data_IF_075064458265
#
_entry.id   IF_075064458265
#
_cell.length_a   1.000
_cell.length_b   1.000
_cell.length_c   1.000
_cell.angle_alpha   90.00
_cell.angle_beta   90.00
_cell.angle_gamma   90.00
#
_symmetry.space_group_name_H-M   'P 1'
#
loop_
_entity.id
_entity.type
_entity.pdbx_description
1 polymer ?
#
# COMPACT_ATOMS: atom_id res chain seq x y z
N UNK A 1 3.59 25.22 -3.97
CA UNK A 1 3.88 23.89 -3.58
C UNK A 1 5.38 23.95 -3.54
N UNK A 2 6.42 23.49 -2.33
CA UNK A 2 7.50 23.72 -2.06
C UNK A 2 7.81 22.05 -3.00
N UNK A 3 9.11 21.58 -3.81
CA UNK A 3 9.28 20.98 -4.70
C UNK A 3 9.98 19.27 -3.58
N UNK A 4 9.09 18.81 -3.25
CA UNK A 4 9.68 17.45 -2.85
C UNK A 4 10.10 16.72 -3.09
N UNK A 5 11.31 16.45 -2.74
CA UNK A 5 11.75 15.08 -3.62
C UNK A 5 11.21 13.64 -2.95
N UNK A 6 10.46 13.70 -1.95
CA UNK A 6 10.14 12.12 -1.23
C UNK A 6 8.55 12.47 -1.07
N UNK A 7 7.64 11.64 -1.22
CA UNK A 7 6.43 11.99 -0.49
C UNK A 7 5.78 11.06 0.23
N UNK A 8 5.63 10.87 1.53
CA UNK A 8 4.60 10.02 2.42
C UNK A 8 3.36 10.53 2.16
N UNK A 9 2.82 8.91 1.68
CA UNK A 9 1.46 9.23 1.80
C UNK A 9 0.75 8.09 2.46
N UNK A 10 -0.59 8.03 3.12
CA UNK A 10 -1.76 7.58 3.25
C UNK A 10 -2.88 7.38 3.30
N UNK A 11 -4.09 7.13 3.17
CA UNK A 11 -5.65 6.87 3.28
C UNK A 11 -6.31 6.87 4.32
N UNK A 12 -7.36 7.92 4.91
CA UNK A 12 -8.20 6.81 5.84
C UNK A 12 -9.96 6.75 4.98
N UNK A 13 -11.05 5.84 5.16
CA UNK A 13 -11.75 6.57 4.39
C UNK A 13 -12.77 5.46 4.99
N UNK A 14 -14.33 5.98 5.42
CA UNK A 14 -15.15 5.79 5.82
C UNK A 14 -15.38 5.58 7.39
N UNK A 15 -14.60 6.68 7.78
CA UNK A 15 -13.60 6.81 8.73
C UNK A 15 -13.01 5.55 9.83
N UNK A 16 -12.31 4.87 8.89
CA UNK A 16 -12.03 3.61 9.61
C UNK A 16 -10.53 3.47 10.65
N UNK A 17 -9.99 4.23 10.92
CA UNK A 17 -9.02 4.93 11.39
C UNK A 17 -8.74 5.92 11.85
N UNK A 18 -8.03 6.11 13.03
CA UNK A 18 -7.60 7.52 13.66
C UNK A 18 -6.43 7.79 12.93
N UNK A 19 -6.56 9.34 12.64
CA UNK A 19 -5.57 10.15 12.18
C UNK A 19 -4.03 9.85 13.24
N UNK A 20 -3.49 9.31 12.72
CA UNK A 20 -1.83 8.88 13.42
C UNK A 20 -1.21 10.83 12.81
N UNK A 21 -0.02 10.69 13.63
CA UNK A 21 0.56 12.20 13.50
C UNK A 21 2.19 11.92 13.57
N UNK A 22 2.50 12.32 12.23
CA UNK A 22 3.90 11.87 12.20
C UNK A 22 5.10 12.68 13.06
N UNK A 23 5.98 12.73 14.00
CA UNK A 23 6.20 13.99 14.73
C UNK A 23 7.40 14.34 14.20
N UNK A 24 7.21 15.54 14.27
CA UNK A 24 8.21 16.20 13.64
C UNK A 24 9.75 16.11 14.22
N UNK A 25 9.85 15.80 15.47
CA UNK A 25 11.08 15.21 16.55
C UNK A 25 11.56 13.92 16.22
N UNK A 26 10.87 13.37 15.20
CA UNK A 26 11.71 12.36 15.05
C UNK A 26 12.95 12.85 13.08
N UNK A 27 12.21 13.50 12.76
CA UNK A 27 12.84 13.60 11.37
C UNK A 27 14.10 14.59 11.14
N UNK A 28 14.70 14.20 10.87
CA UNK A 28 15.76 14.81 10.62
C UNK A 28 15.96 16.17 9.44
N UNK A 29 16.35 17.31 10.09
CA UNK A 29 16.48 18.95 8.69
C UNK A 29 15.97 18.99 7.51
N UNK A 30 16.97 17.54 7.11
CA UNK A 30 16.71 17.30 5.47
C UNK A 30 15.12 17.08 5.08
N UNK A 31 14.79 16.01 5.91
CA UNK A 31 13.56 15.33 5.70
C UNK A 31 12.33 16.42 5.69
N UNK A 32 12.30 17.30 6.83
CA UNK A 32 11.13 18.29 6.81
C UNK A 32 11.19 19.16 5.88
N UNK A 33 12.56 19.64 5.04
CA UNK A 33 12.74 20.58 3.44
C UNK A 33 12.57 19.89 2.37
N UNK A 34 12.61 18.22 2.38
CA UNK A 34 12.48 17.48 0.94
C UNK A 34 11.34 16.31 1.07
N UNK A 35 10.44 15.84 2.24
CA UNK A 35 9.51 15.52 2.39
C UNK A 35 8.01 15.72 2.47
N UNK A 36 7.37 15.70 1.34
CA UNK A 36 5.89 15.88 1.47
C UNK A 36 4.80 14.79 2.09
N UNK A 37 4.09 14.99 3.34
CA UNK A 37 3.13 14.48 4.15
C UNK A 37 1.86 14.41 3.36
N UNK A 38 1.45 12.95 2.72
CA UNK A 38 0.19 13.60 2.11
C UNK A 38 -0.62 12.74 2.85
N UNK A 39 -2.35 13.17 2.85
CA UNK A 39 -3.48 12.11 3.98
C UNK A 39 -4.21 12.28 3.11
N UNK A 40 -4.76 11.33 2.48
CA UNK A 40 -6.64 11.11 1.28
C UNK A 40 -7.36 10.60 2.32
N UNK A 41 -8.54 11.79 2.37
CA UNK A 41 -9.76 11.17 3.23
C UNK A 41 -11.26 11.20 2.20
N UNK A 42 -12.13 10.80 2.99
CA UNK A 42 -13.27 10.92 2.14
C UNK A 42 -13.92 11.96 3.09
N UNK A 43 -15.07 12.85 2.82
CA UNK A 43 -16.04 13.72 3.32
C UNK A 43 -16.51 13.25 4.62
N UNK A 44 -17.34 12.11 4.88
CA UNK A 44 -17.40 11.60 6.21
C UNK A 44 -15.81 11.67 7.16
N UNK A 45 -14.73 10.84 6.37
CA UNK A 45 -13.41 10.92 7.32
C UNK A 45 -13.31 12.33 7.41
N UNK A 46 -13.37 13.16 6.80
CA UNK A 46 -13.02 14.83 7.08
C UNK A 46 -13.52 15.31 8.35
N UNK A 47 -15.15 15.48 8.38
CA UNK A 47 -15.66 15.31 9.10
C UNK A 47 -15.86 14.87 10.56
N UNK A 48 -15.35 13.50 10.20
CA UNK A 48 -14.92 12.89 11.72
C UNK A 48 -14.05 13.49 12.27
N UNK A 49 -12.72 13.70 11.26
CA UNK A 49 -11.27 14.30 12.14
C UNK A 49 -11.65 15.66 12.60
N UNK A 50 -12.72 16.05 12.24
CA UNK A 50 -12.61 17.94 12.63
C UNK A 50 -13.63 17.65 14.10
N UNK A 51 -14.80 16.96 14.14
CA UNK A 51 -15.18 16.38 15.04
C UNK A 51 -14.17 15.96 16.45
N UNK A 52 -13.09 15.09 16.05
CA UNK A 52 -12.13 15.17 16.88
C UNK A 52 -10.97 16.15 17.39
N UNK A 53 -11.59 17.12 17.11
CA UNK A 53 -10.20 18.14 17.24
C UNK A 53 -9.22 18.50 15.80
N UNK A 54 -9.03 17.22 15.17
CA UNK A 54 -8.19 17.56 14.27
C UNK A 54 -8.20 18.36 12.81
N UNK A 55 -8.66 19.57 13.25
CA UNK A 55 -9.30 20.81 11.99
C UNK A 55 -7.86 21.30 11.50
N UNK A 56 -7.89 20.99 10.03
CA UNK A 56 -6.48 21.45 9.41
C UNK A 56 -6.37 23.23 9.63
N UNK A 57 -5.19 23.69 9.35
CA UNK A 57 -4.75 24.99 9.64
C UNK A 57 -5.12 25.66 8.21
N UNK A 58 -4.85 26.99 8.20
CA UNK A 58 -5.09 27.75 6.67
C UNK A 58 -4.74 27.38 5.64
N UNK A 59 -3.47 26.47 5.46
CA UNK A 59 -3.06 25.62 4.60
C UNK A 59 -3.27 24.71 4.01
N UNK A 60 -4.70 24.11 5.17
CA UNK A 60 -4.83 22.86 4.55
C UNK A 60 -4.28 21.40 5.23
N UNK A 61 -3.19 21.30 6.10
CA UNK A 61 -2.09 20.58 6.75
C UNK A 61 -2.67 20.53 8.63
N UNK A 62 -2.64 18.97 8.67
CA UNK A 62 -2.94 18.87 9.98
C UNK A 62 -1.98 18.28 10.65
N UNK A 63 -0.96 18.68 11.67
CA UNK A 63 0.42 18.49 11.90
C UNK A 63 1.04 18.55 10.45
N UNK A 64 1.53 17.61 10.23
CA UNK A 64 2.86 17.32 9.02
C UNK A 64 2.08 17.13 7.92
N UNK A 65 0.58 16.57 8.03
CA UNK A 65 -0.12 15.86 7.45
C UNK A 65 -0.82 16.82 6.23
N UNK A 66 -0.75 17.19 4.73
CA UNK A 66 -1.34 18.02 3.47
C UNK A 66 -2.91 16.96 3.47
N UNK A 67 -3.83 17.65 3.81
CA UNK A 67 -5.29 16.43 4.00
C UNK A 67 -5.42 16.83 2.60
N UNK A 68 -5.82 16.07 1.52
CA UNK A 68 -6.49 15.80 0.40
C UNK A 68 -8.22 15.28 0.34
N UNK A 69 -9.08 15.89 0.55
CA UNK A 69 -10.11 15.24 0.14
C UNK A 69 -10.67 14.71 -1.04
N UNK A 70 -10.87 13.58 -1.32
CA UNK A 70 -11.19 12.70 -2.26
C UNK A 70 -12.20 13.22 -2.15
N UNK A 71 -12.94 13.45 -3.33
CA UNK A 71 -14.46 13.80 -3.87
C UNK A 71 -15.03 12.03 -5.16
N UNK A 72 -15.95 11.94 -4.64
CA UNK A 72 -16.46 10.71 -5.79
C UNK A 72 -15.57 9.50 -6.20
N UNK A 73 -15.53 9.11 -4.94
CA UNK A 73 -14.75 7.61 -4.54
C UNK A 73 -15.65 6.38 -5.71
N UNK A 74 -14.61 5.48 -6.39
CA UNK A 74 -14.97 4.87 -7.35
C UNK A 74 -15.54 4.13 -7.19
N UNK A 75 -15.70 3.25 -5.61
CA UNK A 75 -16.29 2.15 -5.28
C UNK A 75 -17.07 2.67 -3.77
N UNK A 76 -18.67 2.07 -3.63
CA UNK A 76 -18.77 1.92 -2.00
C UNK A 76 -17.82 1.07 -1.48
N UNK A 77 -17.56 0.00 -1.65
CA UNK A 77 -16.63 -0.64 -0.70
C UNK A 77 -15.50 -0.08 -0.31
N UNK A 78 -15.48 0.40 0.84
CA UNK A 78 -14.13 1.07 1.39
C UNK A 78 -13.03 0.67 1.29
N UNK A 79 -12.77 -0.74 1.65
CA UNK A 79 -11.75 -2.15 1.44
C UNK A 79 -11.28 -1.81 -0.06
N UNK A 80 -11.94 -1.52 -0.89
CA UNK A 80 -11.85 -1.64 -2.29
C UNK A 80 -11.47 -0.27 -2.70
N UNK A 81 -11.71 1.05 -2.48
CA UNK A 81 -11.35 2.49 -2.12
C UNK A 81 -9.70 2.13 -1.53
N UNK A 82 -9.52 1.38 -0.37
CA UNK A 82 -8.44 1.31 0.32
C UNK A 82 -7.00 0.83 -0.48
N UNK A 83 -7.64 -0.41 -0.80
CA UNK A 83 -6.41 -1.09 -1.83
C UNK A 83 -6.02 -0.40 -3.13
N UNK A 84 -7.35 0.23 -3.36
CA UNK A 84 -6.99 1.16 -4.67
C UNK A 84 -6.20 2.54 -4.50
N UNK A 85 -6.31 3.15 -3.42
CA UNK A 85 -5.70 4.32 -3.10
C UNK A 85 -4.17 3.88 -2.51
N UNK A 86 -3.76 2.99 -1.89
CA UNK A 86 -2.78 2.25 -1.70
C UNK A 86 -1.76 2.67 -3.18
N UNK A 87 -2.55 1.78 -3.75
CA UNK A 87 -1.87 1.17 -5.03
C UNK A 87 -1.93 2.59 -6.23
N UNK A 88 -2.82 3.49 -6.01
CA UNK A 88 -3.18 4.54 -6.45
C UNK A 88 -2.20 5.97 -6.23
N UNK A 89 -2.12 5.96 -5.02
CA UNK A 89 -1.39 7.03 -4.52
C UNK A 89 0.07 6.75 -4.52
N UNK A 90 0.61 5.69 -5.17
CA UNK A 90 1.39 5.43 -5.71
C UNK A 90 1.71 5.43 -7.25
N UNK A 91 0.50 5.98 -7.87
CA UNK A 91 0.48 6.04 -9.07
C UNK A 91 0.34 7.17 -9.23
N UNK A 92 -0.39 8.15 -8.84
CA UNK A 92 -0.57 9.91 -8.78
C UNK A 92 0.18 10.65 -8.63
N UNK A 93 1.19 10.29 -8.16
CA UNK A 93 2.82 10.93 -8.17
C UNK A 93 3.72 10.56 -9.95
N UNK A 94 2.69 10.58 -10.52
CA UNK A 94 3.80 10.32 -12.13
C UNK A 94 4.80 11.20 -12.32
N UNK A 95 5.20 10.66 -12.67
CA UNK A 95 7.14 11.70 -13.10
C UNK A 95 6.62 12.61 -13.81
N UNK A 96 5.41 13.63 -14.18
CA UNK A 96 4.99 14.37 -15.48
C UNK A 96 5.38 15.60 -14.75
N UNK A 97 4.67 16.13 -13.63
CA UNK A 97 5.26 17.47 -13.14
C UNK A 97 5.63 17.28 -11.88
N UNK A 98 6.03 16.20 -11.14
CA UNK A 98 6.58 16.24 -9.97
C UNK A 98 7.92 15.87 -9.34
N UNK A 99 9.41 16.67 -9.02
CA UNK A 99 10.34 16.50 -8.89
C UNK A 99 10.51 14.95 -7.80
N UNK A 100 9.08 14.42 -7.48
CA UNK A 100 9.40 13.51 -6.16
C UNK A 100 9.95 11.87 -6.80
N UNK A 101 11.13 11.80 -6.30
CA UNK A 101 11.93 10.82 -6.69
C UNK A 101 11.41 9.18 -6.16
N UNK A 102 10.54 9.57 -4.55
CA UNK A 102 10.37 8.22 -3.64
C UNK A 102 8.99 8.58 -2.99
N UNK A 103 7.98 7.44 -3.23
CA UNK A 103 6.59 7.28 -2.15
C UNK A 103 7.09 6.18 -1.04
N UNK A 104 6.52 6.97 -0.19
CA UNK A 104 6.26 5.64 1.21
C UNK A 104 5.09 6.21 1.47
N UNK A 105 4.28 4.77 1.60
CA UNK A 105 3.20 4.40 2.31
C UNK A 105 3.34 4.07 3.97
N UNK A 106 3.78 5.10 4.56
CA UNK A 106 3.38 4.99 6.23
C UNK A 106 3.15 6.02 6.80
N UNK A 107 3.23 6.18 8.19
CA UNK A 107 2.81 7.23 9.35
C UNK A 107 4.11 7.65 10.03
N UNK A 108 5.23 6.93 10.47
CA UNK A 108 5.66 7.14 11.81
C UNK A 108 7.26 7.06 11.81
N UNK A 109 8.02 7.38 10.91
CA UNK A 109 9.20 7.03 11.29
C UNK A 109 10.44 7.99 9.73
N UNK A 110 11.47 8.26 10.02
CA UNK A 110 11.97 9.53 8.94
C UNK A 110 12.09 8.56 7.65
N UNK A 111 11.28 9.27 6.62
CA UNK A 111 11.56 8.96 5.75
C UNK A 111 12.76 8.60 4.98
N UNK A 112 13.78 9.36 5.40
CA UNK A 112 15.31 8.68 4.54
C UNK A 112 15.51 7.66 4.98
N UNK A 113 15.42 7.18 6.15
CA UNK A 113 16.22 5.76 6.56
C UNK A 113 15.65 5.08 6.26
N UNK A 114 14.36 4.94 6.09
CA UNK A 114 13.54 4.14 5.32
C UNK A 114 14.06 3.63 3.76
N UNK A 115 14.36 4.67 2.97
CA UNK A 115 14.63 4.74 1.64
C UNK A 115 15.86 4.15 1.62
N UNK A 116 16.49 4.26 2.31
CA UNK A 116 18.25 3.90 2.35
C UNK A 116 18.34 2.60 2.79
N UNK A 117 17.15 2.13 4.01
CA UNK A 117 17.72 0.36 4.32
C UNK A 117 17.30 -0.17 3.58
N UNK A 118 15.65 0.16 3.00
CA UNK A 118 14.92 -1.01 1.90
C UNK A 118 15.20 -0.49 0.71
N UNK A 119 15.78 0.35 -0.03
CA UNK A 119 15.80 0.43 -1.54
C UNK A 119 17.26 0.86 -1.82
N UNK A 120 17.98 1.85 -0.63
CA UNK A 120 19.56 1.90 -1.41
C UNK A 120 20.51 0.79 -0.79
N UNK A 121 20.38 -0.09 0.10
CA UNK A 121 21.22 -1.39 0.67
C UNK A 121 21.04 -2.71 -0.14
N UNK A 122 19.88 -2.01 -0.52
CA UNK A 122 19.19 -3.82 -1.04
C UNK A 122 19.46 -3.65 -3.18
N UNK A 123 20.05 -2.05 -2.91
CA UNK A 123 20.16 -1.69 -4.94
C UNK A 123 18.68 -2.13 -5.31
N UNK A 124 17.33 -1.65 -4.73
CA UNK A 124 15.58 -1.97 -5.11
C UNK A 124 15.28 -0.68 -5.34
N UNK A 125 14.17 -0.81 -6.38
CA UNK A 125 13.24 0.50 -6.83
C UNK A 125 11.69 -0.32 -6.28
N UNK A 126 11.94 -1.34 -5.15
CA UNK A 126 10.48 -1.24 -4.66
C UNK A 126 10.96 -2.10 -4.01
N UNK A 127 10.16 -2.30 -2.34
CA UNK A 127 10.25 -2.82 -1.49
C UNK A 127 8.49 -3.03 -0.74
N UNK A 128 8.59 -4.19 -0.58
CA UNK A 128 6.95 -4.72 0.74
C UNK A 128 7.48 -5.85 1.26
N UNK A 129 6.31 -5.68 2.43
CA UNK A 129 6.92 -6.79 3.10
C UNK A 129 5.86 -8.30 2.81
N UNK A 130 6.68 -9.28 2.96
CA UNK A 130 5.79 -10.59 3.04
C UNK A 130 4.61 -10.39 4.20
N UNK A 131 3.84 -11.58 4.05
CA UNK A 131 2.88 -11.57 5.09
C UNK A 131 3.37 -12.46 6.37
N UNK A 132 2.99 -12.03 7.80
CA UNK A 132 3.66 -12.99 8.67
C UNK A 132 3.76 -13.94 8.93
N UNK A 133 2.68 -15.05 8.17
CA UNK A 133 2.69 -16.21 8.67
C UNK A 133 2.33 -16.70 7.00
N UNK A 134 1.14 -16.88 6.15
CA UNK A 134 0.90 -17.32 4.99
C UNK A 134 1.90 -16.85 4.01
N UNK A 135 2.24 -17.18 3.21
CA UNK A 135 3.54 -17.40 1.93
C UNK A 135 2.48 -17.76 0.62
N UNK A 136 1.86 -18.81 0.45
CA UNK A 136 1.15 -19.55 -0.43
C UNK A 136 0.09 -19.21 -1.07
N UNK A 137 -0.40 -18.41 -2.51
CA UNK A 137 -1.70 -18.32 -2.28
C UNK A 137 -2.51 -19.79 -2.22
N UNK A 138 -2.47 -20.12 -2.72
CA UNK A 138 -3.29 -21.68 -1.93
C UNK A 138 -3.97 -21.34 -0.86
N UNK A 139 -3.19 -21.22 0.36
CA UNK A 139 -3.86 -20.86 1.62
C UNK A 139 -4.26 -19.55 1.87
N UNK A 140 -3.84 -18.46 1.02
CA UNK A 140 -4.18 -17.43 1.35
C UNK A 140 -5.49 -16.89 0.86
N UNK A 141 -5.84 -18.07 -0.53
CA UNK A 141 -7.54 -18.15 -1.16
C UNK A 141 -8.64 -18.74 -0.34
N UNK A 142 -8.22 -19.71 0.81
CA UNK A 142 -8.52 -20.51 1.44
C UNK A 142 -8.96 -19.48 2.81
N UNK A 143 -8.30 -18.99 3.28
CA UNK A 143 -8.13 -17.91 4.57
C UNK A 143 -9.12 -16.73 3.88
N UNK A 144 -8.57 -16.28 2.99
CA UNK A 144 -9.79 -15.26 2.54
C UNK A 144 -11.70 -15.65 2.37
N UNK A 145 -11.74 -16.57 2.01
CA UNK A 145 -13.36 -17.51 1.81
C UNK A 145 -13.54 -17.67 3.73
N UNK A 146 -12.86 -18.40 4.06
CA UNK A 146 -12.67 -18.49 5.67
C UNK A 146 -13.65 -17.79 6.71
N UNK A 147 -12.91 -16.27 5.93
CA UNK A 147 -13.10 -15.10 7.27
C UNK A 147 -13.70 -14.47 6.40
N UNK A 148 -14.53 -15.03 4.76
CA UNK A 148 -15.90 -13.88 4.54
C UNK A 148 -15.11 -12.72 3.68
N UNK A 149 -14.06 -12.19 3.67
CA UNK A 149 -13.49 -11.04 3.23
C UNK A 149 -13.89 -10.41 2.10
N UNK A 150 -14.31 -11.53 1.05
CA UNK A 150 -15.16 -11.20 -0.27
C UNK A 150 -15.97 -12.16 -0.55
N UNK A 151 -16.78 -11.92 -1.49
CA UNK A 151 -17.73 -13.19 -2.25
C UNK A 151 -16.51 -13.99 -3.00
N UNK A 152 -16.97 -15.29 -2.46
CA UNK A 152 -16.11 -16.52 -3.02
C UNK A 152 -15.85 -16.89 -4.61
N UNK A 153 -17.24 -16.60 -4.61
CA UNK A 153 -17.25 -16.73 -6.95
C UNK A 153 -16.25 -15.58 -7.21
N UNK A 154 -16.11 -14.53 -6.96
CA UNK A 154 -14.96 -14.04 -7.74
C UNK A 154 -13.53 -14.09 -7.20
N UNK A 155 -13.29 -14.86 -6.15
CA UNK A 155 -12.23 -14.99 -5.74
C UNK A 155 -11.83 -16.43 -6.64
N UNK A 156 -12.81 -17.48 -6.77
CA UNK A 156 -12.48 -18.56 -7.22
C UNK A 156 -12.26 -18.54 -8.73
N UNK A 157 -12.93 -17.66 -9.62
CA UNK A 157 -12.68 -17.23 -10.83
C UNK A 157 -11.37 -16.54 -10.90
N UNK A 158 -10.97 -15.91 -10.23
CA UNK A 158 -9.59 -15.04 -9.97
C UNK A 158 -8.47 -15.76 -10.07
N UNK A 159 -8.46 -16.86 -8.95
CA UNK A 159 -8.02 -17.90 -8.87
C UNK A 159 -7.43 -19.15 -9.55
N UNK A 160 -8.73 -19.60 -10.30
CA UNK A 160 -8.62 -20.52 -11.35
C UNK A 160 -8.11 -19.69 -12.96
N UNK A 161 -7.90 -18.23 -13.03
CA UNK A 161 -7.42 -17.99 -14.20
C UNK A 161 -5.93 -17.68 -13.52
N UNK A 162 -5.56 -17.28 -12.43
CA UNK A 162 -4.31 -17.06 -12.39
C UNK A 162 -3.67 -18.75 -12.70
N UNK A 163 -4.25 -19.52 -11.96
CA UNK A 163 -3.77 -20.90 -12.13
C UNK A 163 -3.34 -21.27 -13.82
N UNK A 164 -4.37 -20.82 -14.33
CA UNK A 164 -4.54 -21.36 -15.64
C UNK A 164 -3.69 -20.22 -16.80
N UNK A 165 -3.37 -19.22 -16.14
CA UNK A 165 -2.14 -18.32 -17.00
C UNK A 165 -0.42 -18.88 -16.60
N UNK A 166 -0.82 -19.68 -15.01
CA UNK A 166 0.69 -20.24 -15.23
C UNK A 166 1.58 -19.84 -13.97
N UNK A 167 0.62 -19.77 -12.73
CA UNK A 167 0.52 -19.38 -11.60
C UNK A 167 1.15 -20.86 -11.00
N UNK A 168 2.13 -20.92 -10.48
CA UNK A 168 2.00 -22.49 -9.39
C UNK A 168 2.16 -22.38 -8.21
N UNK A 169 2.42 -23.32 -7.33
CA UNK A 169 2.25 -23.61 -6.03
C UNK A 169 3.63 -22.71 -5.35
N UNK A 170 3.72 -22.14 -4.32
CA UNK A 170 4.90 -21.61 -3.61
C UNK A 170 5.03 -22.90 -3.03
N UNK A 171 6.75 -22.86 -3.06
CA UNK A 171 7.63 -23.42 -2.47
C UNK A 171 9.11 -23.14 -2.13
N UNK A 172 9.20 -23.33 -0.58
CA UNK A 172 10.03 -22.88 -0.03
C UNK A 172 11.24 -23.27 -0.70
N UNK A 173 11.21 -24.79 -0.43
CA UNK A 173 12.76 -25.53 -0.73
C UNK A 173 13.12 -25.71 -2.52
N UNK A 174 12.42 -24.15 -3.45
CA UNK A 174 13.23 -24.38 -4.54
C UNK A 174 14.43 -23.13 -4.53
N UNK A 175 15.32 -23.52 -5.27
CA UNK A 175 16.65 -22.72 -4.77
C UNK A 175 16.13 -20.93 -6.24
N UNK A 176 16.11 -20.47 -6.06
CA UNK A 176 16.08 -19.21 -6.73
C UNK A 176 14.59 -18.55 -7.31
N UNK A 177 13.61 -19.20 -6.22
CA UNK A 177 12.29 -18.37 -6.38
C UNK A 177 12.30 -17.36 -6.72
N UNK A 178 11.50 -16.77 -7.47
CA UNK A 178 11.67 -15.60 -8.09
C UNK A 178 11.01 -14.47 -6.65
N UNK A 179 10.16 -15.02 -5.90
CA UNK A 179 9.82 -13.79 -4.78
C UNK A 179 10.21 -14.85 -3.66
N UNK A 180 10.58 -14.40 -2.32
CA UNK A 180 10.62 -15.34 -0.76
C UNK A 180 9.34 -15.27 -0.35
N UNK A 181 8.02 -15.01 -0.83
CA UNK A 181 6.33 -15.24 -0.87
C UNK A 181 5.61 -15.39 -1.78
N UNK A 182 4.30 -15.37 -1.83
CA UNK A 182 3.86 -15.13 -3.10
C UNK A 182 2.49 -14.38 -2.12
N UNK A 183 2.53 -13.95 -0.77
CA UNK A 183 1.46 -13.43 -0.10
C UNK A 183 2.59 -12.33 0.88
N UNK A 184 2.14 -11.01 0.84
CA UNK A 184 2.03 -9.79 0.81
C UNK A 184 1.78 -9.72 1.90
N UNK A 185 2.42 -8.50 2.87
CA UNK A 185 1.51 -7.56 3.81
C UNK A 185 1.69 -6.03 3.52
N UNK A 186 0.45 -5.40 2.65
CA UNK A 186 0.31 -4.23 2.02
C UNK A 186 0.42 -3.28 3.09
N UNK A 187 0.56 -3.54 4.18
CA UNK A 187 0.37 -2.05 5.44
C UNK A 187 1.94 -1.29 4.78
N UNK A 188 3.03 -1.69 4.09
CA UNK A 188 4.23 -0.71 3.88
C UNK A 188 4.54 -0.89 2.46
N UNK A 189 4.95 -0.10 2.26
CA UNK A 189 5.11 0.30 0.80
C UNK A 189 6.46 1.39 0.76
N UNK A 190 7.72 0.85 -0.11
CA UNK A 190 8.77 2.10 -0.09
C UNK A 190 8.84 1.61 -1.78
N UNK A 191 8.78 2.61 -2.21
CA UNK A 191 8.92 2.84 -3.87
C UNK A 191 10.09 4.60 -4.40
N UNK A 192 10.97 3.77 -5.60
CA UNK A 192 11.75 4.64 -6.00
C UNK A 192 10.91 5.10 -7.15
N UNK A 193 10.81 5.89 -7.87
CA UNK A 193 10.47 6.55 -9.45
C UNK A 193 10.96 6.26 -10.25
N UNK A 194 11.00 4.84 -10.85
CA UNK A 194 12.14 4.46 -11.95
C UNK A 194 10.52 3.79 -12.85
N UNK A 195 11.16 3.59 -14.63
CA UNK A 195 10.12 3.24 -15.36
C UNK A 195 9.20 2.17 -14.79
N UNK A 196 10.46 0.95 -14.53
CA UNK A 196 9.62 -0.23 -14.09
C UNK A 196 8.80 -0.30 -12.72
N UNK A 197 9.18 0.38 -11.79
CA UNK A 197 8.50 0.41 -10.77
C UNK A 197 6.74 0.93 -11.02
N UNK A 198 6.93 1.90 -11.58
CA UNK A 198 5.55 2.86 -12.16
C UNK A 198 4.81 2.09 -12.88
N UNK A 199 5.46 1.00 -13.78
CA UNK A 199 5.25 0.12 -15.23
C UNK A 199 3.98 -1.09 -13.96
N UNK A 200 5.30 -1.77 -12.99
CA UNK A 200 4.79 -2.95 -11.71
C UNK A 200 3.64 -2.03 -11.24
N UNK A 201 3.14 -0.88 -10.76
CA UNK A 201 2.38 -0.72 -10.08
C UNK A 201 0.99 -0.08 -10.77
N UNK A 202 1.26 0.40 -12.00
CA UNK A 202 0.10 0.62 -12.79
C UNK A 202 -0.61 -1.13 -13.00
N UNK A 203 0.51 -1.89 -13.45
CA UNK A 203 -0.38 -3.17 -13.82
C UNK A 203 -1.01 -4.07 -12.19
N UNK A 204 -0.46 -3.98 -11.05
CA UNK A 204 -1.15 -3.92 -10.15
C UNK A 204 -2.21 -3.70 -9.99
N UNK A 205 -2.39 -2.43 -9.93
CA UNK A 205 -3.75 -1.41 -9.89
C UNK A 205 -4.49 -1.84 -10.38
N UNK A 206 -4.51 -2.38 -11.57
CA UNK A 206 -5.60 -2.32 -12.73
C UNK A 206 -5.79 -4.41 -12.05
N UNK A 207 -4.85 -5.00 -12.10
CA UNK A 207 -5.22 -6.53 -11.29
C UNK A 207 -6.50 -6.37 -10.45
N UNK A 208 -6.11 -5.07 -9.31
CA UNK A 208 -6.67 -5.28 -8.08
C UNK A 208 -8.19 -4.38 -8.55
N UNK A 209 -8.31 -4.04 -9.79
CA UNK A 209 -9.13 -3.20 -10.48
C UNK A 209 -10.18 -4.14 -11.03
N UNK A 210 -9.67 -5.24 -11.39
CA UNK A 210 -10.36 -6.29 -12.33
C UNK A 210 -11.15 -7.24 -11.88
N UNK A 211 -10.64 -7.81 -10.51
CA UNK A 211 -10.74 -9.29 -10.14
C UNK A 211 -11.38 -8.64 -8.19
N UNK A 212 -10.62 -9.01 -7.17
CA UNK A 212 -11.13 -8.82 -6.10
C UNK A 212 -10.56 -7.47 -5.58
N UNK A 213 -10.82 -6.87 -5.00
CA UNK A 213 -10.11 -5.79 -4.34
C UNK A 213 -9.13 -6.11 -2.95
N UNK A 214 -9.04 -6.98 -3.03
CA UNK A 214 -7.94 -7.87 -2.00
C UNK A 214 -6.58 -8.07 -2.78
N UNK A 215 -5.47 -6.99 -2.66
CA UNK A 215 -4.00 -6.84 -2.93
C UNK A 215 -3.18 -8.03 -3.03
N UNK A 216 -3.40 -9.11 -2.07
CA UNK A 216 -2.94 -9.81 -1.62
C UNK A 216 -2.77 -11.16 -2.46
N UNK A 217 -3.98 -11.35 -3.31
CA UNK A 217 -4.30 -12.53 -4.08
C UNK A 217 -3.55 -12.13 -5.56
N UNK A 218 -3.34 -10.38 -6.18
CA UNK A 218 -3.07 -10.34 -7.22
C UNK A 218 -1.09 -10.38 -7.47
N UNK A 219 -0.48 -9.82 -6.19
CA UNK A 219 0.68 -9.78 -6.29
C UNK A 219 1.79 -10.74 -7.02
N UNK A 220 1.75 -11.18 -6.34
CA UNK A 220 2.53 -12.30 -7.16
C UNK A 220 2.36 -12.71 -8.32
N UNK A 221 1.09 -12.87 -8.71
CA UNK A 221 0.82 -12.98 -10.26
C UNK A 221 1.54 -12.29 -11.10
N UNK A 222 0.74 -10.26 -10.88
CA UNK A 222 1.31 -9.60 -11.49
C UNK A 222 2.83 -9.67 -11.30
N UNK A 223 3.57 -9.75 -10.62
CA UNK A 223 4.91 -9.33 -10.31
C UNK A 223 5.84 -10.73 -11.16
N UNK A 224 5.00 -11.79 -11.53
CA UNK A 224 5.75 -13.32 -12.27
C UNK A 224 5.45 -12.45 -13.97
N UNK A 225 4.32 -11.75 -14.14
CA UNK A 225 3.40 -11.98 -15.15
C UNK A 225 4.55 -10.77 -15.91
N UNK A 226 4.73 -9.32 -14.75
CA UNK A 226 5.70 -8.87 -15.66
C UNK A 226 7.23 -8.98 -15.85
N UNK A 227 8.19 -9.83 -14.74
CA UNK A 227 9.20 -10.14 -14.86
C UNK A 227 9.38 -11.54 -16.16
N UNK A 228 8.56 -12.14 -16.30
CA UNK A 228 8.00 -13.22 -17.26
C UNK A 228 7.69 -12.46 -19.12
N UNK A 229 7.51 -11.37 -19.17
CA UNK A 229 7.18 -10.71 -20.25
C UNK A 229 8.03 -9.96 -20.60
N UNK A 230 9.00 -9.26 -19.53
CA UNK A 230 10.18 -8.36 -19.97
C UNK A 230 11.28 -8.91 -19.32
N UNK A 231 11.97 -10.18 -19.74
CA UNK A 231 12.96 -10.49 -19.74
C UNK A 231 14.55 -9.66 -19.60
N UNK A 232 14.48 -9.16 -20.38
CA UNK A 232 16.03 -7.85 -20.45
C UNK A 232 15.82 -6.83 -19.69
N UNK A 233 14.60 -6.88 -19.27
CA UNK A 233 14.63 -5.44 -18.12
C UNK A 233 14.20 -5.78 -16.68
N UNK A 234 15.08 -6.13 -15.92
CA UNK A 234 14.55 -6.65 -14.69
C UNK A 234 13.78 -5.81 -13.66
N UNK A 235 12.78 -6.43 -13.17
CA UNK A 235 12.60 -5.23 -12.14
C UNK A 235 12.59 -5.45 -10.31
N UNK A 236 13.59 -4.59 -9.87
CA UNK A 236 14.49 -4.56 -8.74
C UNK A 236 13.40 -4.56 -7.53
N UNK A 237 12.99 -5.61 -7.16
CA UNK A 237 11.72 -5.37 -5.83
C UNK A 237 12.30 -6.45 -4.81
N UNK A 238 12.84 -5.82 -3.97
CA UNK A 238 12.76 -6.50 -2.49
C UNK A 238 11.11 -6.74 -1.99
N UNK A 239 11.48 -8.06 -1.15
CA UNK A 239 10.18 -8.47 -0.12
C UNK A 239 11.03 -9.24 1.13
N UNK A 240 10.61 -8.13 2.18
CA UNK A 240 11.39 -8.43 3.19
C UNK A 240 10.40 -9.01 4.28
N UNK A 241 11.14 -9.53 5.65
CA UNK A 241 10.10 -10.09 6.19
C UNK A 241 9.30 -9.04 7.43
N UNK A 242 8.21 -9.28 7.79
CA UNK A 242 7.40 -8.74 8.67
C UNK A 242 8.10 -7.86 9.98
N UNK A 243 8.91 -8.64 10.37
CA UNK A 243 9.58 -8.25 11.63
C UNK A 243 10.61 -7.36 11.51
N UNK A 244 10.98 -7.11 10.62
CA UNK A 244 11.70 -5.63 9.96
C UNK A 244 10.78 -4.71 10.00
N UNK A 245 9.16 -4.88 8.74
CA UNK A 245 8.46 -3.77 9.19
C UNK A 245 8.45 -3.18 10.40
N UNK A 246 7.88 -4.16 11.14
CA UNK A 246 7.54 -3.98 13.11
C UNK A 246 8.96 -3.43 13.81
N UNK A 247 9.82 -3.05 13.43
CA UNK A 247 11.02 -2.19 13.80
C UNK A 247 10.78 -0.40 13.54
N UNK A 248 10.02 -0.36 12.50
CA UNK A 248 9.71 0.66 11.40
C UNK A 248 8.50 1.44 11.47
N UNK A 249 7.41 0.04 12.42
CA UNK A 249 6.00 0.62 12.58
C UNK A 249 5.30 -0.20 13.59
N UNK A 250 4.38 0.73 13.92
CA UNK A 250 3.56 -0.46 14.71
C UNK A 250 2.24 -0.23 14.20
N UNK A 251 1.63 -1.38 14.35
CA UNK A 251 0.29 -1.85 13.94
C UNK A 251 -0.82 -0.73 14.46
N UNK A 252 -1.82 -0.35 14.37
CA UNK A 252 -2.99 0.05 14.93
C UNK A 252 -4.29 -0.81 14.57
N UNK A 253 -4.91 -0.66 15.85
CA UNK A 253 -6.69 -1.13 15.81
C UNK A 253 -7.23 -0.04 14.62
N UNK A 254 -7.86 -0.60 13.65
CA UNK A 254 -8.99 0.28 13.38
C UNK A 254 -10.05 0.45 14.07
N UNK A 255 -10.71 1.59 14.09
CA UNK A 255 -11.99 1.84 14.93
C UNK A 255 -13.06 0.60 15.03
N UNK A 256 -13.35 0.31 16.29
CA UNK A 256 -14.70 -0.31 16.23
C UNK A 256 -15.93 0.61 15.17
N UNK A 257 -16.48 -0.76 14.45
CA UNK A 257 -17.63 -0.39 14.27
C UNK A 257 -18.36 -0.08 15.10
N UNK A 258 -19.55 1.03 14.94
CA UNK A 258 -20.88 1.08 16.07
C UNK A 258 -22.15 -0.28 16.08
N UNK A 259 -21.50 -1.70 16.72
CA UNK A 259 -22.41 -2.57 16.60
C UNK A 259 -24.14 -2.20 15.98
N UNK A 260 -24.38 -3.05 15.02
CA UNK A 260 -25.93 -3.19 14.21
C UNK A 260 -26.45 -2.21 15.39
N UNK A 261 -27.44 -1.25 15.70
CA UNK A 261 -28.55 -0.81 16.55
C UNK A 261 -29.47 -1.87 16.55
N UNK A 262 -29.41 -3.12 17.31
CA UNK A 262 -30.78 -3.72 17.73
C UNK A 262 -31.72 -2.75 18.11
N UNK A 263 -32.09 -2.16 16.67
CA UNK A 263 -33.25 -1.56 16.43
C UNK A 263 -34.61 -2.53 17.18
N UNK A 264 -35.31 -1.96 18.38
CA UNK A 264 -36.50 -2.53 18.97
C UNK A 264 -37.59 -3.28 17.80
#
# INVERSE_FOLDING_TARGET
MNKCKIVVASCIFGSSDFLRRPTSKQMSEFSKKNVCFVMFVDQPTQSTLASEGNLPDDNGNISLWRIIVVKNLPYKDMRRTLGRCQNSCLTLFPSSSSLSRYSIWLDNTDPMLIIEHFLCRTRSEYAISNHYERHCMWEEVLQNKHLNKYNHMPIDEQFMFYQSDGLTKFDATKPNTPLPSYVLEGSFIVRAHTPMSNLFSCLWFNEVGQHTSHDQLSFAYTYMKLKGQNPDRPFHLTMFKDCERRVFLKLFHHRELPSPSNAP
#
